data_IF_251790834367
#
_entry.id   IF_251790834367
#
_cell.length_a   1.000
_cell.length_b   1.000
_cell.length_c   1.000
_cell.angle_alpha   90.00
_cell.angle_beta   90.00
_cell.angle_gamma   90.00
#
_symmetry.space_group_name_H-M   'P 1'
#
loop_
_entity.id
_entity.type
_entity.pdbx_description
1 polymer ?
#
# COMPACT_ATOMS: atom_id res chain seq x y z
N UNK A 1 -1.21 20.03 -2.64
CA UNK A 1 -0.07 19.67 -3.39
C UNK A 1 -0.16 19.18 -4.73
N UNK A 2 0.72 19.55 -5.75
CA UNK A 2 0.51 19.39 -7.22
C UNK A 2 1.54 17.75 -7.31
N UNK A 3 1.07 16.59 -7.71
CA UNK A 3 1.59 15.71 -8.01
C UNK A 3 3.07 15.94 -9.53
N UNK A 4 4.36 15.72 -8.84
CA UNK A 4 5.32 15.45 -10.20
C UNK A 4 5.12 14.89 -10.96
N UNK A 5 6.20 14.41 -12.05
CA UNK A 5 5.82 13.58 -13.10
C UNK A 5 6.71 12.24 -11.90
N UNK A 6 7.79 13.14 -11.19
CA UNK A 6 8.64 11.15 -11.04
C UNK A 6 7.48 11.48 -9.73
N UNK A 7 6.64 11.75 -8.82
CA UNK A 7 5.43 11.36 -7.95
C UNK A 7 4.72 10.30 -8.62
N UNK A 8 4.82 10.61 -10.05
CA UNK A 8 3.50 10.05 -10.61
C UNK A 8 3.97 8.16 -10.74
N UNK A 9 5.28 9.17 -11.30
CA UNK A 9 6.34 7.45 -11.94
C UNK A 9 6.74 6.56 -10.66
N UNK A 10 7.06 7.19 -9.35
CA UNK A 10 7.31 6.34 -8.13
C UNK A 10 5.92 5.83 -7.68
N UNK A 11 5.05 6.12 -7.58
CA UNK A 11 3.48 5.69 -7.13
C UNK A 11 3.15 4.61 -8.27
N UNK A 12 3.15 5.04 -9.43
CA UNK A 12 2.71 3.33 -10.39
C UNK A 12 4.01 2.37 -10.13
N UNK A 13 5.34 2.95 -9.90
CA UNK A 13 6.01 1.53 -9.82
C UNK A 13 6.11 0.63 -8.13
N UNK A 14 5.99 1.60 -7.64
CA UNK A 14 5.48 0.79 -6.21
C UNK A 14 4.24 0.18 -6.02
N UNK A 15 3.19 0.36 -6.48
CA UNK A 15 1.82 -0.18 -6.87
C UNK A 15 2.30 -0.84 -8.02
N UNK A 16 2.66 -0.76 -8.99
CA UNK A 16 2.81 -2.36 -10.29
C UNK A 16 3.71 -3.51 -9.18
N UNK A 17 4.49 -2.90 -8.37
CA UNK A 17 5.10 -3.95 -7.46
C UNK A 17 4.19 -4.75 -6.46
N UNK A 18 3.24 -4.21 -6.15
CA UNK A 18 2.50 -4.58 -5.15
C UNK A 18 0.88 -5.24 -6.27
N UNK A 19 1.08 -5.26 -6.86
CA UNK A 19 -0.85 -5.26 -7.72
C UNK A 19 -0.73 -6.02 -8.69
N UNK A 20 0.61 -7.00 -9.19
CA UNK A 20 0.46 -7.99 -10.21
C UNK A 20 1.93 -8.60 -10.78
N UNK A 21 3.04 -7.92 -10.88
CA UNK A 21 4.27 -8.21 -11.19
C UNK A 21 5.27 -8.30 -10.09
N UNK A 22 5.32 -9.09 -8.99
CA UNK A 22 6.18 -9.10 -8.13
C UNK A 22 7.14 -9.98 -8.18
N UNK A 23 6.14 -11.24 -8.72
CA UNK A 23 6.75 -12.67 -9.52
C UNK A 23 8.01 -12.13 -10.58
N UNK A 24 7.52 -11.36 -11.74
CA UNK A 24 8.86 -11.06 -12.71
C UNK A 24 9.82 -9.87 -12.35
N UNK A 25 9.66 -9.07 -11.69
CA UNK A 25 10.30 -8.00 -10.93
C UNK A 25 10.85 -8.73 -9.33
N UNK A 26 10.72 -9.45 -9.22
CA UNK A 26 11.59 -10.33 -7.77
C UNK A 26 12.49 -11.12 -8.27
N UNK A 27 12.03 -11.80 -9.38
CA UNK A 27 12.92 -12.40 -9.82
C UNK A 27 14.13 -12.27 -10.77
N UNK A 28 13.80 -10.94 -11.43
CA UNK A 28 14.80 -10.15 -12.02
C UNK A 28 15.49 -9.12 -11.18
N UNK A 29 15.45 -8.80 -10.06
CA UNK A 29 16.00 -8.15 -8.38
C UNK A 29 16.78 -9.21 -8.20
N UNK A 30 16.29 -10.61 -7.33
CA UNK A 30 17.12 -11.37 -6.89
C UNK A 30 18.36 -11.57 -7.81
N UNK A 31 18.02 -12.27 -9.51
CA UNK A 31 19.00 -11.95 -9.92
C UNK A 31 20.11 -10.73 -10.32
N UNK A 32 19.86 -9.46 -10.44
CA UNK A 32 20.84 -8.87 -10.63
C UNK A 32 21.05 -8.27 -8.97
N UNK A 33 20.74 -8.91 -8.05
CA UNK A 33 21.64 -9.17 -6.59
C UNK A 33 22.57 -10.64 -6.57
N UNK A 34 22.27 -11.13 -7.07
CA UNK A 34 22.91 -12.38 -7.09
C UNK A 34 23.75 -11.86 -8.17
N UNK A 35 23.88 -11.20 -9.28
CA UNK A 35 24.77 -11.11 -10.23
C UNK A 35 25.70 -10.05 -9.78
N UNK A 36 25.90 -8.88 -9.07
CA UNK A 36 26.29 -7.79 -8.29
C UNK A 36 26.94 -8.20 -7.59
N UNK A 37 26.19 -8.94 -5.99
CA UNK A 37 27.07 -9.46 -5.02
C UNK A 37 26.57 -11.11 -4.59
N UNK A 38 27.69 -11.32 -5.28
CA UNK A 38 27.80 -13.05 -5.12
C UNK A 38 28.03 -13.67 -3.91
N UNK A 39 28.71 -12.75 -2.70
CA UNK A 39 27.96 -13.68 -1.24
C UNK A 39 26.84 -13.21 -1.25
N UNK A 40 25.84 -12.65 -1.58
CA UNK A 40 24.40 -13.10 -0.80
C UNK A 40 23.58 -14.72 -1.33
N UNK A 41 24.64 -14.91 -2.36
CA UNK A 41 23.95 -16.37 -2.59
C UNK A 41 24.01 -17.58 -1.63
N UNK A 42 25.14 -17.19 -0.67
CA UNK A 42 25.72 -18.11 0.63
C UNK A 42 23.80 -18.40 1.54
N UNK A 43 23.32 -17.10 1.47
CA UNK A 43 21.93 -17.03 2.67
C UNK A 43 20.89 -18.10 2.07
N UNK A 44 20.60 -17.99 0.57
CA UNK A 44 19.96 -19.26 -0.18
C UNK A 44 20.35 -20.09 -0.69
N UNK A 45 21.24 -21.01 -0.01
CA UNK A 45 21.71 -22.33 -0.08
C UNK A 45 20.63 -23.41 -0.51
N UNK A 46 19.14 -23.42 0.03
CA UNK A 46 18.35 -24.13 0.53
C UNK A 46 17.34 -23.85 -1.26
N UNK A 47 17.55 -23.08 -1.81
CA UNK A 47 16.90 -22.94 -3.17
C UNK A 47 17.43 -22.64 -4.24
N UNK A 48 16.88 -22.88 -5.37
CA UNK A 48 17.61 -23.03 -6.86
C UNK A 48 17.16 -21.53 -7.27
N UNK A 49 18.75 -21.24 -7.16
CA UNK A 49 18.69 -19.52 -7.60
C UNK A 49 19.00 -19.16 -9.18
N UNK A 50 18.84 -20.20 -10.24
CA UNK A 50 19.56 -19.93 -11.12
C UNK A 50 18.64 -19.37 -11.86
N UNK A 51 18.96 -18.68 -13.06
CA UNK A 51 17.89 -17.86 -13.66
C UNK A 51 16.75 -18.53 -14.78
N UNK A 52 15.49 -18.10 -14.56
CA UNK A 52 14.17 -18.77 -14.75
C UNK A 52 13.91 -19.96 -13.69
N UNK A 53 14.73 -20.09 -12.74
CA UNK A 53 14.21 -21.39 -11.85
C UNK A 53 12.48 -21.29 -11.23
N UNK A 54 11.68 -22.37 -11.12
CA UNK A 54 10.42 -21.98 -10.53
C UNK A 54 10.33 -21.97 -9.10
N UNK A 55 11.25 -21.43 -8.26
CA UNK A 55 11.74 -21.21 -6.80
C UNK A 55 11.73 -19.89 -6.66
N UNK A 56 12.28 -19.56 -7.61
CA UNK A 56 12.77 -17.52 -7.67
C UNK A 56 11.53 -17.31 -7.72
N UNK A 57 10.65 -17.65 -9.55
CA UNK A 57 9.70 -17.59 -9.70
C UNK A 57 8.19 -17.19 -8.43
N UNK A 58 8.17 -18.33 -7.80
CA UNK A 58 7.59 -18.62 -6.70
C UNK A 58 7.69 -17.36 -5.69
N UNK A 59 8.89 -17.42 -5.31
CA UNK A 59 9.50 -16.28 -4.46
C UNK A 59 8.47 -14.53 -4.50
N UNK A 60 9.34 -14.40 -6.07
CA UNK A 60 8.72 -13.17 -6.62
C UNK A 60 7.13 -13.08 -6.50
N UNK A 61 6.12 -14.08 -6.64
CA UNK A 61 4.59 -13.89 -7.02
C UNK A 61 4.11 -14.06 -5.60
N UNK A 62 4.58 -14.40 -4.34
CA UNK A 62 4.12 -14.19 -3.23
C UNK A 62 4.18 -12.34 -2.67
N UNK A 63 4.91 -11.51 -3.67
CA UNK A 63 5.00 -10.40 -3.30
C UNK A 63 3.64 -9.52 -3.85
N UNK A 64 3.09 -10.12 -4.88
CA UNK A 64 2.13 -9.33 -5.56
C UNK A 64 0.35 -9.26 -4.76
N UNK A 65 0.17 -10.24 -3.70
CA UNK A 65 -1.41 -10.39 -3.31
C UNK A 65 -1.24 -9.93 -2.08
N UNK A 66 -0.54 -8.92 -1.20
CA UNK A 66 -0.41 -8.56 0.37
C UNK A 66 -1.77 -7.26 0.57
N UNK A 67 -2.18 -6.75 -0.57
CA UNK A 67 -3.09 -5.40 -0.42
C UNK A 67 -4.17 -5.71 0.88
N UNK A 68 -4.54 -6.64 0.92
CA UNK A 68 -5.90 -7.11 1.82
C UNK A 68 -4.44 -7.34 3.60
N UNK A 69 -3.80 -7.37 3.69
CA UNK A 69 -3.01 -8.12 4.23
C UNK A 69 -2.23 -6.62 5.72
N UNK A 70 -1.82 -6.15 4.65
CA UNK A 70 -1.03 -4.30 4.40
C UNK A 70 -2.25 -3.62 5.11
N UNK A 71 -3.21 -3.84 4.33
CA UNK A 71 -4.66 -2.95 4.95
C UNK A 71 -5.27 -3.27 6.15
N UNK A 72 -5.03 -4.21 6.28
CA UNK A 72 -5.64 -5.01 8.23
C UNK A 72 -4.14 -4.44 8.75
N UNK A 73 -3.00 -4.76 8.61
CA UNK A 73 -1.60 -4.05 9.34
C UNK A 73 -2.22 -2.63 9.60
N UNK A 74 -2.68 -1.93 8.49
CA UNK A 74 -2.02 -0.61 8.94
C UNK A 74 -3.45 0.31 9.58
N UNK A 75 -4.42 -0.59 9.52
CA UNK A 75 -5.98 -0.45 10.46
C UNK A 75 -5.17 -0.62 11.93
N UNK A 76 -4.87 -1.83 11.81
CA UNK A 76 -4.89 -2.28 13.35
C UNK A 76 -3.83 -1.16 13.73
N UNK A 77 -2.57 -0.72 13.30
CA UNK A 77 -1.73 0.21 13.82
C UNK A 77 -2.67 1.23 13.94
N UNK A 78 -3.56 2.19 13.31
CA UNK A 78 -4.28 2.94 13.74
C UNK A 78 -5.08 3.02 14.50
N UNK A 79 -5.91 2.09 14.63
CA UNK A 79 -6.57 1.74 15.82
C UNK A 79 -6.08 1.70 17.70
N UNK A 80 -4.42 0.77 17.62
CA UNK A 80 -3.85 1.22 18.48
C UNK A 80 -3.21 2.27 18.63
N UNK A 81 -2.44 2.80 17.41
CA UNK A 81 -2.03 4.25 17.99
C UNK A 81 -2.73 5.36 18.23
N UNK A 82 -4.00 5.73 17.49
CA UNK A 82 -5.19 6.59 17.77
C UNK A 82 -6.26 5.80 17.85
N UNK A 83 -6.39 5.43 19.00
CA UNK A 83 -7.84 5.18 19.35
C UNK A 83 -9.05 5.53 19.67
N UNK A 84 -9.03 7.01 19.36
CA UNK A 84 -10.40 7.73 19.01
C UNK A 84 -10.78 7.00 17.45
N UNK A 85 -10.27 6.64 16.63
CA UNK A 85 -10.66 6.10 15.00
C UNK A 85 -11.20 5.11 15.46
N UNK A 86 -11.29 4.41 16.69
CA UNK A 86 -12.41 3.30 16.73
C UNK A 86 -13.80 3.56 16.72
N UNK A 87 -14.03 4.83 17.45
CA UNK A 87 -15.65 4.86 17.34
C UNK A 87 -16.13 5.21 15.77
N UNK A 88 -15.85 5.06 14.69
CA UNK A 88 -16.21 4.82 13.21
C UNK A 88 -16.38 3.34 12.74
N UNK A 89 -16.09 2.50 13.81
CA UNK A 89 -15.69 1.15 13.43
C UNK A 89 -16.91 0.46 14.40
N UNK A 90 -17.61 1.14 15.43
CA UNK A 90 -18.37 0.39 16.40
C UNK A 90 -19.76 -0.94 16.08
N UNK A 91 -19.42 -1.28 14.73
CA UNK A 91 -20.52 -2.00 14.38
C UNK A 91 -19.54 -3.25 13.62
N UNK A 92 -18.12 -3.64 13.74
CA UNK A 92 -17.39 -4.37 13.63
C UNK A 92 -16.61 -5.07 14.54
N UNK A 93 -16.30 -6.01 14.67
CA UNK A 93 -15.09 -7.03 15.92
C UNK A 93 -13.53 -5.87 15.24
N UNK A 94 -12.81 -4.76 16.07
CA UNK A 94 -11.89 -4.73 15.66
C UNK A 94 -10.47 -5.12 16.34
N UNK A 95 -10.85 -6.51 16.84
CA UNK A 95 -9.95 -7.31 17.56
C UNK A 95 -8.85 -7.55 16.28
N UNK A 96 -7.60 -7.89 16.83
CA UNK A 96 -6.46 -8.45 16.10
C UNK A 96 -6.74 -9.48 15.32
N UNK A 97 -6.50 -9.62 13.64
CA UNK A 97 -6.77 -10.96 13.35
C UNK A 97 -8.41 -10.88 12.83
N UNK A 98 -9.43 -9.87 13.46
CA UNK A 98 -10.96 -9.84 12.72
C UNK A 98 -10.74 -9.90 11.44
N UNK A 99 -11.46 -10.91 10.80
CA UNK A 99 -11.94 -10.94 9.69
C UNK A 99 -13.07 -9.75 9.21
N UNK A 100 -13.38 -8.82 9.93
CA UNK A 100 -13.99 -7.78 9.06
C UNK A 100 -13.01 -6.59 9.10
N UNK A 101 -11.92 -6.31 10.08
CA UNK A 101 -10.55 -5.82 9.72
C UNK A 101 -9.71 -5.91 8.30
N UNK A 102 -9.84 -7.50 8.21
CA UNK A 102 -9.42 -8.06 7.19
C UNK A 102 -10.09 -7.22 5.45
N UNK A 103 -11.29 -7.54 5.68
CA UNK A 103 -12.04 -7.56 4.56
C UNK A 103 -12.50 -5.89 4.50
N UNK A 104 -12.03 -4.97 5.60
CA UNK A 104 -12.01 -3.41 5.67
C UNK A 104 -10.67 -2.84 4.97
N UNK A 105 -9.67 -3.58 5.36
CA UNK A 105 -7.91 -3.47 5.11
C UNK A 105 -7.89 -4.03 3.19
N UNK A 106 -9.17 -5.01 2.73
CA UNK A 106 -8.39 -4.85 1.59
C UNK A 106 -9.36 -4.45 0.42
N UNK A 107 -10.52 -3.71 1.10
CA UNK A 107 -11.75 -2.00 0.24
C UNK A 107 -10.30 -0.80 0.45
N UNK A 108 -9.83 -1.26 1.40
CA UNK A 108 -8.70 0.61 1.50
C UNK A 108 -7.99 0.07 0.20
N UNK A 109 -7.07 -0.94 -0.06
CA UNK A 109 -6.07 -1.40 -0.62
C UNK A 109 -6.60 -1.00 -1.68
N UNK A 110 -7.74 -2.07 -2.16
CA UNK A 110 -8.55 -1.99 -3.59
C UNK A 110 -8.50 -0.34 -4.29
N UNK A 111 -9.08 0.35 -3.53
CA UNK A 111 -9.37 1.87 -3.62
C UNK A 111 -8.05 2.96 -3.97
N UNK A 112 -7.38 2.42 -2.90
CA UNK A 112 -5.56 3.17 -3.35
C UNK A 112 -5.04 2.51 -4.69
N UNK A 113 -5.54 1.20 -4.89
CA UNK A 113 -5.00 0.96 -6.07
C UNK A 113 -5.20 1.29 -7.49
N UNK A 114 -6.71 1.69 -7.17
CA UNK A 114 -7.42 2.16 -8.17
C UNK A 114 -7.02 3.97 -7.91
N UNK A 115 -6.59 4.27 -6.97
CA UNK A 115 -6.58 5.54 -6.97
C UNK A 115 -4.91 6.04 -8.02
N UNK A 116 -4.19 4.74 -7.85
CA UNK A 116 -2.61 4.58 -8.48
C UNK A 116 -2.86 4.44 -9.91
N UNK A 117 -3.56 4.01 -10.41
CA UNK A 117 -3.90 3.40 -11.52
C UNK A 117 -4.96 4.65 -12.71
N UNK A 118 -5.33 5.49 -11.49
CA UNK A 118 -5.96 6.11 -12.05
C UNK A 118 -5.33 8.05 -12.03
N UNK A 119 -3.76 7.80 -11.58
CA UNK A 119 -3.59 9.39 -10.42
C UNK A 119 -3.44 10.72 -11.22
N UNK A 120 -3.93 10.41 -12.73
CA UNK A 120 -4.11 11.56 -13.75
C UNK A 120 -5.37 12.19 -13.16
N UNK A 121 -6.04 11.53 -12.92
CA UNK A 121 -7.85 11.90 -12.30
C UNK A 121 -8.19 11.36 -11.03
N UNK A 122 -7.87 11.47 -10.29
CA UNK A 122 -7.61 10.96 -8.60
C UNK A 122 -9.71 11.19 -8.65
N UNK A 123 -10.13 12.89 -8.85
CA UNK A 123 -11.21 12.92 -8.12
C UNK A 123 -12.39 12.41 -8.93
N UNK A 124 -12.33 11.99 -10.29
CA UNK A 124 -13.08 11.13 -11.11
C UNK A 124 -12.79 9.57 -10.50
N UNK A 125 -11.89 9.12 -10.46
CA UNK A 125 -11.67 7.45 -9.91
C UNK A 125 -12.19 7.37 -8.63
N UNK A 126 -12.38 8.61 -7.47
CA UNK A 126 -12.82 8.33 -6.12
C UNK A 126 -13.88 9.07 -5.91
N UNK A 127 -14.72 9.51 -7.12
CA UNK A 127 -15.92 10.66 -6.99
C UNK A 127 -16.82 9.65 -5.93
N UNK A 128 -17.22 8.11 -6.48
CA UNK A 128 -18.08 7.49 -5.59
C UNK A 128 -17.65 7.44 -3.81
N UNK A 129 -16.63 7.46 -3.90
CA UNK A 129 -15.99 6.64 -2.23
C UNK A 129 -15.85 8.56 -1.68
N UNK A 130 -15.71 9.64 -2.51
CA UNK A 130 -15.99 11.03 -1.49
C UNK A 130 -17.40 11.25 -1.15
N UNK A 131 -18.39 10.78 -2.17
CA UNK A 131 -19.33 10.78 -1.73
C UNK A 131 -20.00 10.03 -0.35
N UNK A 132 -19.45 9.02 -0.66
CA UNK A 132 -19.63 8.07 0.71
C UNK A 132 -18.95 8.52 2.17
N UNK A 133 -18.27 9.01 1.88
CA UNK A 133 -17.49 9.64 2.77
C UNK A 133 -18.24 10.68 3.72
N UNK A 134 -18.00 12.05 2.54
CA UNK A 134 -18.83 12.98 2.73
C UNK A 134 -19.84 12.89 3.64
N UNK A 135 -21.01 12.39 2.61
CA UNK A 135 -22.65 12.09 3.32
C UNK A 135 -22.85 10.79 3.65
N UNK A 136 -22.43 10.19 3.60
CA UNK A 136 -22.95 9.13 4.80
C UNK A 136 -21.46 8.73 5.96
N UNK A 137 -20.98 8.19 5.77
CA UNK A 137 -19.83 7.90 6.33
C UNK A 137 -19.77 9.34 7.44
N UNK A 138 -19.36 10.27 7.43
CA UNK A 138 -18.98 11.45 7.57
C UNK A 138 -17.59 11.76 8.40
N UNK A 139 -16.58 10.74 8.21
CA UNK A 139 -15.58 10.58 9.07
C UNK A 139 -15.04 11.66 8.85
N UNK A 140 -14.38 12.41 10.26
CA UNK A 140 -13.93 13.43 10.33
C UNK A 140 -12.12 13.71 9.47
N UNK A 141 -12.04 15.01 8.58
CA UNK A 141 -11.44 14.82 7.81
C UNK A 141 -9.80 14.41 7.98
N UNK A 142 -9.30 14.65 9.81
CA UNK A 142 -7.97 14.62 10.33
C UNK A 142 -7.86 12.82 10.55
N UNK A 143 -8.84 12.24 10.23
CA UNK A 143 -8.39 10.47 10.77
C UNK A 143 -7.37 9.96 9.02
N UNK A 144 -8.19 10.43 8.43
CA UNK A 144 -6.77 10.39 7.08
C UNK A 144 -5.74 10.88 6.88
N UNK A 145 -5.26 11.35 7.56
CA UNK A 145 -3.75 12.05 7.88
C UNK A 145 -3.54 10.38 9.06
N UNK A 146 -4.31 10.20 10.00
CA UNK A 146 -3.98 8.77 10.72
C UNK A 146 -3.49 7.84 10.14
N UNK A 147 -4.73 7.04 9.39
CA UNK A 147 -4.57 6.16 8.44
C UNK A 147 -3.55 6.20 7.53
N UNK A 148 -3.33 7.22 6.51
CA UNK A 148 -1.81 7.65 5.99
C UNK A 148 -0.71 6.95 6.27
N UNK A 149 -0.36 7.68 7.74
CA UNK A 149 0.52 7.89 8.40
C UNK A 149 0.58 6.14 8.28
N UNK A 150 -0.34 5.53 8.86
CA UNK A 150 -0.09 3.96 9.74
C UNK A 150 0.25 3.45 8.57
N UNK A 151 -0.41 3.42 7.27
CA UNK A 151 0.30 3.07 5.79
C UNK A 151 1.28 3.24 5.57
N UNK A 152 1.77 4.47 5.46
CA UNK A 152 3.22 4.44 5.36
C UNK A 152 4.36 3.73 6.09
N UNK A 153 3.89 3.60 7.45
CA UNK A 153 4.53 2.70 8.63
C UNK A 153 4.58 1.35 8.01
N UNK A 154 3.48 0.71 8.12
CA UNK A 154 3.45 -0.29 7.05
C UNK A 154 3.92 -0.64 5.76
N UNK A 155 3.98 0.38 5.24
CA UNK A 155 4.92 0.15 3.53
C UNK A 155 6.59 0.04 4.22
N UNK A 156 7.24 1.04 5.28
CA UNK A 156 8.56 0.80 5.43
C UNK A 156 8.69 -0.43 5.96
N UNK A 157 7.89 -0.94 6.71
CA UNK A 157 8.51 -2.20 7.69
C UNK A 157 8.36 -3.38 6.53
N UNK A 158 7.50 -3.74 5.84
CA UNK A 158 7.55 -4.89 4.47
C UNK A 158 8.71 -4.53 3.46
N UNK A 159 8.94 -2.99 3.23
CA UNK A 159 9.84 -3.24 1.88
C UNK A 159 11.05 -1.82 2.68
N UNK A 160 11.38 -2.41 3.61
CA UNK A 160 13.00 -1.41 3.96
C UNK A 160 13.61 -1.11 2.68
N UNK A 161 13.82 -1.95 1.80
CA UNK A 161 14.62 -1.43 0.40
C UNK A 161 14.22 -1.24 -0.41
N UNK A 162 13.39 -0.95 -0.63
CA UNK A 162 12.44 0.02 -1.71
C UNK A 162 11.95 1.33 -1.17
N UNK A 163 11.64 1.55 0.33
CA UNK A 163 11.43 2.90 0.28
C UNK A 163 12.24 3.42 0.92
N UNK A 164 13.05 3.94 0.27
CA UNK A 164 14.03 5.18 0.23
C UNK A 164 13.73 6.66 0.38
N UNK A 165 14.45 7.46 0.83
CA UNK A 165 13.54 8.82 1.17
C UNK A 165 12.81 9.45 0.14
N UNK A 166 13.20 9.31 -1.42
CA UNK A 166 12.53 9.96 -2.41
C UNK A 166 10.74 8.95 -2.59
N UNK A 167 10.65 7.63 -2.24
CA UNK A 167 9.53 7.01 -2.52
C UNK A 167 9.00 7.33 -1.39
N UNK A 168 9.25 7.61 0.14
CA UNK A 168 8.77 8.29 0.69
C UNK A 168 7.61 9.14 0.90
N UNK A 169 8.37 10.15 -0.02
CA UNK A 169 8.34 11.14 -0.06
C UNK A 169 6.61 11.41 -1.40
N UNK A 170 7.08 10.82 -2.20
CA UNK A 170 6.05 10.33 -3.10
C UNK A 170 4.66 9.90 -2.76
N UNK A 171 5.04 8.98 -1.80
CA UNK A 171 4.05 8.11 -0.94
C UNK A 171 3.15 8.86 -0.06
N UNK A 172 3.46 9.33 0.57
CA UNK A 172 2.98 10.58 1.31
C UNK A 172 2.01 11.65 0.82
N UNK A 173 2.90 12.50 -0.21
CA UNK A 173 2.16 13.36 -1.22
C UNK A 173 1.17 12.69 -1.80
N UNK A 174 1.12 11.19 -2.47
CA UNK A 174 0.15 10.53 -3.16
C UNK A 174 -1.17 10.25 -1.90
N UNK A 175 -1.03 9.85 -0.82
CA UNK A 175 -1.68 9.72 0.66
C UNK A 175 -2.19 11.12 0.38
N UNK A 176 -1.55 12.32 1.05
CA UNK A 176 -2.40 13.55 1.22
C UNK A 176 -3.28 14.25 -0.17
N UNK A 177 -3.21 13.48 -1.42
CA UNK A 177 -3.78 13.78 -2.29
C UNK A 177 -4.93 12.88 -2.79
N UNK A 178 -4.68 12.16 -2.16
CA UNK A 178 -6.25 10.74 -2.15
C UNK A 178 -7.10 11.51 -0.95
N UNK A 179 -6.12 11.85 0.61
CA UNK A 179 -7.04 12.86 1.20
C UNK A 179 -8.13 13.61 1.00
N UNK A 180 -7.31 14.59 0.12
CA UNK A 180 -7.97 15.69 -0.35
C UNK A 180 -8.90 15.71 -0.90
N UNK A 181 -8.77 14.50 -1.92
CA UNK A 181 -9.95 13.92 -3.27
C UNK A 181 -11.59 13.78 -1.63
N UNK A 182 -10.95 12.35 -1.47
CA UNK A 182 -12.18 12.17 -0.75
C UNK A 182 -12.75 13.00 0.50
N UNK A 183 -12.19 14.05 1.06
CA UNK A 183 -12.38 15.38 1.75
C UNK A 183 -13.33 16.15 0.88
N UNK A 184 -13.37 16.06 -0.45
CA UNK A 184 -13.79 17.51 -1.59
C UNK A 184 -15.15 18.00 -1.58
N UNK A 185 -16.19 17.01 -0.79
CA UNK A 185 -17.56 17.05 -0.69
C UNK A 185 -17.99 17.37 0.59
N UNK A 186 -17.41 17.71 1.68
CA UNK A 186 -17.82 17.41 2.89
C UNK A 186 -18.35 19.23 2.88
N UNK A 187 -18.12 19.93 2.21
CA UNK A 187 -18.35 21.40 2.06
C UNK A 187 -18.97 21.93 1.09
#
# INVERSE_FOLDING_TARGET
MVLSADDKTNIKNCWGKIGGHGGEYGEEALQRMFAAFPTTKTYFSHIDVSPGSAQVKAHGKKIGGHGGEYGEEALQRMFAAFPTTKTYFSHIDVSPGSAQVKAHGKKVADALAKAADHVEDLPGALSTLSDLHAHKLRVDPVNFKFLSHCLLVTLACHHPGDFTPAMHASLDKFLASVSTVLTSKYR
#
